data_IF_119802373104
#
_entry.id   IF_119802373104
#
_cell.length_a   1.000
_cell.length_b   1.000
_cell.length_c   1.000
_cell.angle_alpha   90.00
_cell.angle_beta   90.00
_cell.angle_gamma   90.00
#
_symmetry.space_group_name_H-M   'P 1'
#
loop_
_entity.id
_entity.type
_entity.pdbx_description
1 polymer ?
#
# COMPACT_ATOMS: atom_id res chain seq x y z
N UNK A 1 -0.81 -5.96 -24.93
CA UNK A 1 -1.83 -4.78 -25.04
C UNK A 1 -0.90 -3.52 -25.29
N UNK A 2 -1.07 -2.85 -26.27
CA UNK A 2 -0.52 -1.47 -26.65
C UNK A 2 -1.15 -0.36 -26.08
N UNK A 3 -0.97 0.42 -25.56
CA UNK A 3 -1.48 1.87 -25.31
C UNK A 3 -2.27 2.95 -26.60
N UNK A 4 -3.06 3.28 -26.58
CA UNK A 4 -3.66 3.83 -27.84
C UNK A 4 -3.75 5.46 -27.01
N UNK A 5 -2.24 6.13 -27.38
CA UNK A 5 -2.19 7.55 -27.53
C UNK A 5 -3.32 8.50 -28.19
N UNK A 6 -4.02 7.90 -29.41
CA UNK A 6 -4.67 8.96 -30.36
C UNK A 6 -5.92 8.73 -30.01
N UNK A 7 -6.78 8.38 -29.32
CA UNK A 7 -7.68 8.21 -28.57
C UNK A 7 -8.03 9.35 -27.79
N UNK A 8 -6.85 10.06 -27.32
CA UNK A 8 -6.99 11.56 -26.05
C UNK A 8 -6.13 12.58 -26.51
N UNK A 9 -6.27 12.70 -27.53
CA UNK A 9 -4.93 13.89 -28.24
C UNK A 9 -3.64 14.01 -28.11
N UNK A 10 -3.02 12.40 -28.02
CA UNK A 10 -1.96 12.35 -27.54
C UNK A 10 -1.41 11.92 -26.40
N UNK A 11 -2.32 12.24 -24.91
CA UNK A 11 -1.96 12.02 -24.06
C UNK A 11 -3.51 11.08 -22.94
N UNK A 12 -2.85 10.28 -22.48
CA UNK A 12 -3.47 9.34 -21.35
C UNK A 12 -3.23 9.67 -20.21
N UNK A 13 -4.61 9.09 -19.31
CA UNK A 13 -4.37 9.43 -17.60
C UNK A 13 -3.74 8.30 -17.47
N UNK A 14 -2.18 8.53 -16.48
CA UNK A 14 -2.01 7.48 -15.69
C UNK A 14 -1.94 7.57 -14.41
N UNK A 15 -3.25 6.65 -13.65
CA UNK A 15 -3.10 6.42 -12.19
C UNK A 15 -2.26 5.75 -11.60
N UNK A 16 -1.76 5.98 -10.52
CA UNK A 16 -0.63 5.56 -9.49
C UNK A 16 -1.00 5.51 -8.15
N UNK A 17 -0.71 3.89 -8.26
CA UNK A 17 -1.11 3.63 -7.35
C UNK A 17 -0.12 2.55 -6.13
N UNK A 18 0.15 3.02 -4.85
CA UNK A 18 1.18 1.70 -4.46
C UNK A 18 0.87 0.22 -4.56
N UNK A 19 1.89 -0.36 -5.00
CA UNK A 19 1.88 -1.82 -5.01
C UNK A 19 1.42 -2.41 -3.47
N UNK A 20 1.88 -1.84 -2.83
CA UNK A 20 2.05 -2.83 -1.63
C UNK A 20 0.47 -2.60 -0.70
N UNK A 21 0.17 -1.04 -0.62
CA UNK A 21 -1.24 -0.65 -0.11
C UNK A 21 -2.23 -0.71 -1.13
N UNK A 22 -2.15 -0.67 -1.85
CA UNK A 22 -3.65 -0.52 -3.11
C UNK A 22 -3.81 0.96 -2.78
N UNK A 23 -3.51 1.84 -2.61
CA UNK A 23 -3.71 3.24 -2.11
C UNK A 23 -3.85 4.04 -3.81
N UNK A 24 -4.49 4.76 -4.00
CA UNK A 24 -4.14 5.53 -5.23
C UNK A 24 -3.53 7.09 -5.01
N UNK A 25 -2.09 7.20 -5.31
CA UNK A 25 -1.46 8.40 -4.36
C UNK A 25 -1.63 9.22 -5.42
N UNK A 26 -1.97 9.34 -7.13
CA UNK A 26 -1.83 10.51 -7.85
C UNK A 26 -2.39 10.18 -8.76
N UNK A 27 -2.99 10.90 -9.92
CA UNK A 27 -3.18 11.07 -11.28
C UNK A 27 -2.06 12.04 -11.70
N UNK A 28 -1.85 11.55 -13.00
CA UNK A 28 -0.95 12.42 -14.48
C UNK A 28 -0.97 11.95 -15.35
N UNK A 29 -0.91 12.62 -16.94
CA UNK A 29 -0.85 12.22 -17.93
C UNK A 29 0.34 12.01 -18.82
N UNK A 30 0.31 11.17 -19.10
CA UNK A 30 1.73 10.74 -20.05
C UNK A 30 1.49 10.94 -21.69
N UNK A 31 2.22 11.31 -22.45
CA UNK A 31 2.63 11.18 -23.91
C UNK A 31 3.37 9.92 -24.17
N UNK A 32 3.88 9.13 -25.48
CA UNK A 32 4.54 7.98 -26.05
C UNK A 32 5.58 8.80 -25.12
N UNK A 33 5.94 10.24 -25.27
CA UNK A 33 7.42 9.92 -24.97
C UNK A 33 7.91 9.92 -23.49
N UNK A 34 6.93 10.31 -22.33
CA UNK A 34 6.39 9.78 -21.04
C UNK A 34 6.90 8.72 -20.83
N UNK A 35 5.29 7.95 -20.84
CA UNK A 35 6.00 6.65 -21.31
C UNK A 35 6.71 5.71 -21.22
N UNK A 36 7.53 5.46 -22.58
CA UNK A 36 8.66 5.31 -22.64
C UNK A 36 10.16 5.63 -21.75
N UNK A 37 9.76 6.91 -21.61
CA UNK A 37 10.97 7.16 -20.51
C UNK A 37 10.70 6.15 -18.90
N UNK A 38 9.25 6.47 -18.46
CA UNK A 38 8.89 5.53 -17.69
C UNK A 38 9.34 4.39 -17.83
N UNK A 39 9.26 3.48 -18.80
CA UNK A 39 9.29 2.12 -18.99
C UNK A 39 10.89 2.22 -19.26
N UNK A 40 12.03 2.63 -19.60
CA UNK A 40 13.13 2.29 -19.74
C UNK A 40 13.92 2.70 -18.18
N UNK A 41 13.47 3.59 -17.66
CA UNK A 41 13.92 3.89 -16.83
C UNK A 41 13.41 3.24 -14.69
N UNK A 42 12.07 2.91 -15.08
CA UNK A 42 11.52 2.48 -14.01
C UNK A 42 11.04 3.54 -13.03
N UNK A 43 10.95 4.58 -13.37
CA UNK A 43 10.85 6.05 -12.83
C UNK A 43 9.31 6.42 -13.39
N UNK A 44 8.55 7.19 -12.92
CA UNK A 44 7.25 7.61 -13.39
C UNK A 44 7.68 8.70 -13.19
N UNK A 45 7.63 9.09 -14.84
CA UNK A 45 7.03 10.80 -15.64
C UNK A 45 6.40 10.91 -16.38
N UNK A 46 5.40 11.56 -15.75
CA UNK A 46 4.53 12.70 -16.99
C UNK A 46 4.93 13.54 -17.60
N UNK A 47 3.88 13.58 -18.79
CA UNK A 47 3.96 15.12 -19.37
C UNK A 47 3.33 16.14 -18.55
N UNK A 48 3.70 17.21 -18.40
CA UNK A 48 3.47 18.92 -17.98
C UNK A 48 2.07 19.26 -18.57
N UNK A 49 1.35 19.31 -18.79
CA UNK A 49 0.29 20.25 -19.66
C UNK A 49 0.56 21.51 -19.62
N UNK A 50 0.64 21.94 -18.35
CA UNK A 50 0.83 23.52 -18.15
C UNK A 50 2.31 23.85 -18.36
N UNK A 51 3.49 22.88 -18.50
CA UNK A 51 4.58 23.52 -18.70
C UNK A 51 5.21 22.67 -19.99
N UNK A 52 4.23 22.40 -20.62
CA UNK A 52 4.73 21.80 -21.97
C UNK A 52 5.81 20.78 -22.06
N UNK A 53 6.58 20.08 -20.88
CA UNK A 53 7.71 19.14 -21.03
C UNK A 53 7.44 17.89 -20.22
N UNK A 54 8.10 17.07 -20.26
CA UNK A 54 7.96 15.95 -19.21
C UNK A 54 8.78 16.07 -17.82
N UNK A 55 8.24 15.25 -17.01
CA UNK A 55 8.23 15.89 -15.58
C UNK A 55 8.65 14.46 -15.07
N UNK A 56 9.89 14.27 -14.58
CA UNK A 56 9.66 13.18 -13.69
C UNK A 56 9.55 12.89 -12.36
N UNK A 57 8.41 12.53 -11.45
CA UNK A 57 8.03 12.10 -10.20
C UNK A 57 9.56 12.04 -9.30
N UNK A 58 9.01 13.26 -8.27
CA UNK A 58 10.83 12.94 -7.40
C UNK A 58 11.89 13.97 -8.01
N UNK A 59 11.86 14.80 -9.32
CA UNK A 59 12.77 15.45 -9.53
C UNK A 59 13.29 16.58 -8.87
N UNK A 60 11.94 17.04 -7.87
CA UNK A 60 12.38 18.05 -6.94
C UNK A 60 12.51 17.76 -5.77
N UNK A 61 11.79 16.95 -5.00
CA UNK A 61 11.42 16.28 -3.53
C UNK A 61 12.17 15.21 -3.25
N UNK A 62 13.21 14.68 -4.28
CA UNK A 62 13.43 13.12 -3.97
C UNK A 62 12.00 11.80 -4.32
N UNK A 63 11.23 12.36 -3.75
CA UNK A 63 10.37 11.22 -3.26
C UNK A 63 9.93 10.74 -5.01
N UNK A 64 10.56 9.41 -5.49
CA UNK A 64 10.43 9.02 -6.85
C UNK A 64 9.86 7.86 -6.40
N UNK A 65 8.80 7.81 -7.89
CA UNK A 65 7.63 6.29 -7.69
C UNK A 65 8.40 5.74 -8.69
N UNK A 66 9.44 4.44 -7.90
CA UNK A 66 9.44 3.54 -8.67
C UNK A 66 8.64 2.06 -8.95
N UNK A 67 8.51 2.12 -10.78
CA UNK A 67 7.30 1.29 -11.39
C UNK A 67 7.87 -0.15 -10.35
N UNK A 68 6.53 -0.57 -10.58
CA UNK A 68 6.55 -2.43 -10.05
C UNK A 68 6.00 -3.11 -11.26
N UNK A 69 4.76 -2.42 -11.73
CA UNK A 69 3.99 -3.22 -12.83
C UNK A 69 3.24 -2.07 -13.77
N UNK A 70 2.73 -2.20 -14.55
CA UNK A 70 2.23 -1.13 -15.78
C UNK A 70 0.95 -2.15 -16.40
N UNK A 71 -0.11 -1.88 -15.90
CA UNK A 71 -1.47 -2.19 -16.89
C UNK A 71 -1.88 -0.99 -17.33
N UNK A 72 -2.73 -2.01 -18.68
CA UNK A 72 -3.54 -0.87 -19.31
C UNK A 72 -4.95 -1.59 -19.12
N UNK A 73 -5.93 -0.41 -19.44
CA UNK A 73 -7.16 -0.59 -19.42
C UNK A 73 -7.62 -1.66 -20.35
N UNK A 74 -9.22 -1.65 -20.28
CA UNK A 74 -10.02 -2.73 -21.32
C UNK A 74 -9.96 -2.45 -22.67
N UNK A 75 -10.01 -0.80 -22.90
CA UNK A 75 -9.97 0.23 -24.28
C UNK A 75 -8.85 0.60 -24.67
N UNK A 76 -7.70 0.40 -23.95
CA UNK A 76 -6.54 0.69 -23.95
C UNK A 76 -6.09 2.54 -24.12
N UNK A 77 -6.67 3.20 -23.36
CA UNK A 77 -6.24 4.42 -23.32
C UNK A 77 -6.55 4.83 -21.87
N UNK A 78 -6.00 3.98 -20.76
CA UNK A 78 -5.94 5.01 -19.64
C UNK A 78 -4.87 3.50 -18.65
N UNK A 79 -3.64 3.94 -17.71
CA UNK A 79 -2.95 3.39 -17.44
C UNK A 79 -2.73 3.38 -15.56
N UNK A 80 -2.82 2.02 -14.99
CA UNK A 80 -2.90 1.81 -14.11
C UNK A 80 -1.51 1.36 -13.42
N UNK A 81 -0.38 2.42 -12.93
CA UNK A 81 1.13 2.06 -12.69
C UNK A 81 1.24 1.54 -11.41
N UNK A 82 1.50 0.76 -11.12
CA UNK A 82 1.68 0.38 -9.49
C UNK A 82 3.45 0.45 -9.42
N UNK A 83 3.44 1.12 -7.85
CA UNK A 83 4.64 1.71 -7.85
C UNK A 83 5.36 1.62 -6.38
N UNK A 84 6.29 1.68 -5.84
CA UNK A 84 6.90 1.87 -4.56
C UNK A 84 7.20 3.04 -4.75
N UNK A 85 6.80 3.99 -3.44
CA UNK A 85 7.35 5.35 -3.67
C UNK A 85 8.71 5.51 -2.60
N UNK A 86 9.28 6.76 -2.71
CA UNK A 86 9.98 6.81 -1.66
C UNK A 86 9.53 7.77 -0.77
N UNK A 87 8.56 8.14 -0.81
CA UNK A 87 7.97 8.97 0.25
C UNK A 87 6.62 9.80 -0.30
N UNK A 88 6.24 10.85 0.48
CA UNK A 88 5.07 11.87 0.18
C UNK A 88 4.95 11.95 -1.48
N UNK A 89 3.68 11.27 -1.94
CA UNK A 89 3.58 11.53 -3.61
C UNK A 89 3.12 13.23 -3.61
N UNK A 90 2.31 13.54 -2.46
CA UNK A 90 1.81 14.94 -2.65
C UNK A 90 3.02 16.03 -2.32
N UNK A 91 2.87 17.30 -3.08
CA UNK A 91 3.80 17.99 -2.95
C UNK A 91 3.25 19.00 -1.33
N UNK A 92 2.58 18.70 -1.17
CA UNK A 92 2.28 19.17 0.36
C UNK A 92 2.71 18.67 1.58
N UNK A 93 3.14 17.23 1.13
CA UNK A 93 3.78 16.36 1.61
C UNK A 93 2.90 14.99 2.49
N UNK A 94 1.99 14.87 2.07
CA UNK A 94 0.54 13.81 2.19
C UNK A 94 1.37 12.96 1.17
N UNK A 95 0.78 11.42 1.64
CA UNK A 95 1.54 10.69 0.65
C UNK A 95 0.44 10.42 0.06
N UNK A 96 -1.10 10.65 0.16
CA UNK A 96 -1.79 10.86 -1.59
C UNK A 96 -2.30 12.08 -1.62
N UNK A 97 -1.95 12.66 -2.92
CA UNK A 97 -3.09 13.29 -3.55
C UNK A 97 -4.69 13.42 -3.26
N UNK A 98 -5.60 12.17 -2.72
CA UNK A 98 -6.74 12.31 -2.62
C UNK A 98 -6.39 11.89 -1.40
N UNK A 99 -7.77 13.42 -0.29
CA UNK A 99 -7.50 13.45 0.78
C UNK A 99 -8.69 12.75 1.17
N UNK A 100 -8.71 10.99 1.50
CA UNK A 100 -9.50 10.37 1.82
C UNK A 100 -9.53 10.14 3.80
N UNK A 101 -11.01 10.46 4.40
CA UNK A 101 -10.98 10.71 5.34
C UNK A 101 -10.79 9.66 6.51
N UNK A 102 -10.86 8.07 5.81
CA UNK A 102 -10.15 7.21 6.66
C UNK A 102 -9.57 6.23 5.76
N UNK A 103 -7.98 5.92 6.15
CA UNK A 103 -7.47 5.20 5.45
C UNK A 103 -7.64 3.70 5.70
N UNK A 104 -8.95 3.17 4.43
CA UNK A 104 -9.40 2.24 4.13
C UNK A 104 -8.08 0.71 4.08
N UNK A 105 -7.32 1.20 3.59
CA UNK A 105 -6.11 0.48 3.38
C UNK A 105 -5.39 0.44 4.53
N UNK A 106 -4.84 1.04 5.53
CA UNK A 106 -4.52 0.66 6.64
C UNK A 106 -3.83 -0.39 7.52
N UNK A 107 -4.48 -1.31 7.03
CA UNK A 107 -4.38 -2.98 7.54
C UNK A 107 -2.95 -3.10 6.81
N UNK A 108 -3.16 -3.35 5.72
CA UNK A 108 -2.12 -3.51 4.54
C UNK A 108 -0.62 -2.72 4.71
N UNK A 109 -0.71 -1.23 4.76
CA UNK A 109 0.22 -0.29 5.71
C UNK A 109 0.65 -0.72 6.89
N UNK A 110 0.11 -1.09 7.63
CA UNK A 110 0.41 -1.68 9.08
C UNK A 110 1.06 -3.09 8.46
N UNK A 111 1.25 -3.99 8.09
CA UNK A 111 1.65 -4.63 7.88
C UNK A 111 3.37 -4.61 7.45
N UNK A 112 3.53 -3.67 6.64
CA UNK A 112 4.55 -2.83 6.18
C UNK A 112 5.37 -2.63 7.20
N UNK A 113 4.65 -1.75 8.13
CA UNK A 113 5.20 -0.84 9.05
C UNK A 113 5.77 -1.94 10.13
N UNK A 114 5.12 -3.16 10.45
CA UNK A 114 5.74 -4.47 10.93
C UNK A 114 6.68 -4.74 10.46
N UNK A 115 6.72 -5.19 9.21
CA UNK A 115 7.66 -5.69 8.42
C UNK A 115 9.20 -4.67 7.99
N UNK A 116 9.12 -3.54 8.59
CA UNK A 116 10.17 -2.57 8.15
C UNK A 116 10.81 -2.78 9.67
N UNK A 117 9.67 -2.87 10.80
CA UNK A 117 10.37 -2.85 12.15
C UNK A 117 11.32 -4.08 12.88
N UNK A 118 11.21 -4.80 11.75
CA UNK A 118 12.39 -6.47 11.63
C UNK A 118 13.16 -6.13 11.02
N UNK A 119 13.10 -5.29 10.22
CA UNK A 119 14.81 -5.24 9.01
C UNK A 119 15.32 -4.06 10.07
N UNK A 120 14.76 -3.15 10.09
CA UNK A 120 14.64 -1.90 11.01
C UNK A 120 14.30 -1.84 12.67
N UNK A 121 15.22 -2.11 13.46
CA UNK A 121 14.80 -2.07 14.43
C UNK A 121 14.99 -1.03 15.33
N UNK A 122 14.16 -0.19 15.88
CA UNK A 122 13.87 1.05 16.42
C UNK A 122 13.45 0.93 18.10
N UNK A 123 14.29 1.86 18.56
CA UNK A 123 14.23 1.89 20.10
C UNK A 123 12.77 2.59 20.76
N UNK A 124 12.44 1.64 21.44
CA UNK A 124 11.20 1.67 22.14
C UNK A 124 9.59 1.35 21.26
N UNK A 125 9.97 0.40 20.20
CA UNK A 125 9.13 -0.44 19.23
C UNK A 125 8.39 -1.45 20.31
N UNK A 126 7.34 -1.34 19.99
CA UNK A 126 6.60 -2.62 20.82
C UNK A 126 6.87 -3.68 19.79
N UNK A 127 6.89 -3.89 18.50
CA UNK A 127 6.67 -4.88 17.24
C UNK A 127 8.21 -5.63 17.72
N UNK A 128 9.63 -4.88 17.94
CA UNK A 128 10.67 -5.70 18.61
C UNK A 128 10.23 -6.10 19.67
N UNK A 129 9.98 -5.23 20.65
CA UNK A 129 9.82 -5.95 22.29
C UNK A 129 9.36 -7.41 22.13
N UNK A 130 8.05 -7.70 21.42
CA UNK A 130 7.64 -8.81 20.98
C UNK A 130 8.43 -10.23 20.14
N UNK A 131 8.84 -9.49 19.18
CA UNK A 131 10.11 -10.28 18.56
C UNK A 131 11.15 -10.97 19.04
N UNK A 132 11.47 -10.10 19.97
CA UNK A 132 12.95 -10.12 21.18
C UNK A 132 12.44 -11.47 22.27
N UNK A 133 10.96 -11.13 22.48
CA UNK A 133 10.55 -12.25 23.52
C UNK A 133 10.01 -13.76 22.68
N UNK A 134 9.77 -13.68 21.43
CA UNK A 134 9.55 -14.96 20.76
C UNK A 134 8.41 -15.20 19.98
N UNK A 135 8.35 -16.41 19.18
CA UNK A 135 6.89 -17.15 19.40
C UNK A 135 6.02 -17.15 19.93
N UNK A 136 6.52 -17.77 21.47
CA UNK A 136 5.40 -18.62 22.06
C UNK A 136 4.66 -17.14 23.01
N UNK A 137 5.60 -15.88 23.24
CA UNK A 137 4.93 -14.70 23.91
C UNK A 137 4.22 -14.33 22.24
N UNK A 138 3.94 -13.77 21.15
CA UNK A 138 3.65 -13.92 20.59
C UNK A 138 2.30 -13.93 19.86
N UNK A 139 2.12 -15.73 19.86
CA UNK A 139 1.10 -16.35 19.77
C UNK A 139 0.39 -16.70 21.20
N UNK A 140 0.69 -16.46 22.52
CA UNK A 140 -0.15 -16.42 23.76
C UNK A 140 -0.50 -15.03 23.29
N UNK A 141 -0.36 -14.04 22.74
CA UNK A 141 -0.87 -12.70 22.50
C UNK A 141 -2.09 -12.32 22.14
N UNK A 142 -2.21 -13.10 20.65
CA UNK A 142 -2.81 -13.37 19.50
C UNK A 142 -4.15 -14.20 20.53
N UNK A 143 -3.81 -15.22 21.24
CA UNK A 143 -5.19 -15.93 21.82
C UNK A 143 -5.68 -15.19 22.55
N UNK A 144 -5.03 -14.29 23.79
CA UNK A 144 -5.18 -13.25 24.56
C UNK A 144 -6.17 -12.77 24.19
N UNK A 145 -5.67 -11.63 22.75
CA UNK A 145 -6.80 -10.95 22.32
C UNK A 145 -7.93 -11.63 21.72
N UNK A 146 -7.75 -12.44 21.51
CA UNK A 146 -9.29 -13.33 20.77
C UNK A 146 -10.39 -13.36 21.63
N UNK A 147 -9.42 -14.28 23.30
CA UNK A 147 -10.39 -14.22 23.79
C UNK A 147 -11.21 -12.72 24.70
N UNK A 148 -9.91 -11.75 24.79
CA UNK A 148 -10.60 -10.10 24.70
C UNK A 148 -11.51 -9.42 24.30
N UNK A 149 -11.52 -9.55 22.85
CA UNK A 149 -12.63 -9.59 21.84
C UNK A 149 -13.86 -10.26 21.85
N UNK A 150 -13.88 -11.90 22.30
CA UNK A 150 -15.31 -12.39 22.43
C UNK A 150 -15.74 -11.90 23.88
N UNK A 151 -15.27 -11.28 25.32
CA UNK A 151 -15.88 -10.96 26.01
C UNK A 151 -16.03 -9.42 25.88
N UNK A 152 -15.57 -9.00 25.12
CA UNK A 152 -15.82 -7.19 24.66
C UNK A 152 -17.37 -7.41 23.70
N UNK A 153 -17.42 -8.49 22.65
CA UNK A 153 -18.46 -8.89 22.01
C UNK A 153 -19.41 -8.91 22.88
N UNK A 154 -19.84 -9.46 23.92
CA UNK A 154 -20.52 -10.20 24.67
C UNK A 154 -20.91 -9.24 25.97
N UNK A 155 -20.52 -8.55 26.58
CA UNK A 155 -20.39 -7.98 27.58
C UNK A 155 -19.98 -6.82 27.81
N UNK A 156 -19.30 -5.92 26.77
CA UNK A 156 -19.15 -4.37 26.72
C UNK A 156 -19.39 -3.69 26.06
N UNK A 157 -18.57 -2.40 25.70
CA UNK A 157 -19.10 -1.62 24.86
C UNK A 157 -18.87 -1.84 23.34
N UNK A 158 -19.45 -1.19 22.43
CA UNK A 158 -18.85 -1.26 20.79
C UNK A 158 -17.46 -0.43 20.97
N UNK A 159 -16.68 0.35 21.52
CA UNK A 159 -15.64 0.96 21.64
C UNK A 159 -14.53 0.08 22.23
N UNK A 160 -14.92 -0.69 23.58
CA UNK A 160 -14.27 -2.25 23.22
C UNK A 160 -13.85 -2.97 22.71
N UNK A 161 -15.05 -3.46 22.26
CA UNK A 161 -14.78 -4.41 20.79
C UNK A 161 -14.29 -4.09 19.81
N UNK A 162 -14.20 -2.62 19.34
CA UNK A 162 -12.83 -2.13 18.07
C UNK A 162 -11.70 -1.83 18.70
N UNK A 163 -11.40 -1.71 20.03
CA UNK A 163 -10.31 -1.98 20.56
C UNK A 163 -9.63 -3.29 20.65
N UNK A 164 -10.00 -3.81 21.22
CA UNK A 164 -9.76 -5.63 21.44
C UNK A 164 -9.52 -6.40 19.82
N UNK A 165 -10.74 -5.96 18.74
CA UNK A 165 -10.60 -6.46 17.60
C UNK A 165 -9.24 -6.03 17.11
N UNK A 166 -9.16 -4.66 17.15
CA UNK A 166 -7.68 -4.31 16.45
C UNK A 166 -6.49 -4.48 17.18
N UNK A 167 -6.37 -4.83 18.58
CA UNK A 167 -5.34 -5.70 18.88
C UNK A 167 -5.32 -7.09 18.40
N UNK A 168 -6.05 -7.33 18.14
CA UNK A 168 -6.26 -9.03 17.59
C UNK A 168 -5.44 -9.03 16.64
N UNK A 169 -6.13 -8.22 15.58
CA UNK A 169 -5.81 -7.80 14.03
C UNK A 169 -3.93 -8.01 13.83
N UNK A 170 -3.84 -6.86 14.75
CA UNK A 170 -2.39 -6.34 15.07
C UNK A 170 -1.30 -7.56 15.63
N UNK A 171 -1.81 -8.33 16.83
CA UNK A 171 -0.93 -9.28 17.24
C UNK A 171 -0.72 -10.40 15.96
N UNK A 172 -1.76 -10.65 15.41
CA UNK A 172 -1.94 -11.34 14.02
C UNK A 172 -1.20 -11.75 13.06
N UNK A 173 -0.77 -10.42 12.64
CA UNK A 173 0.23 -9.53 11.84
C UNK A 173 1.70 -9.11 11.85
N UNK A 174 1.99 -9.60 13.28
CA UNK A 174 2.88 -9.75 13.69
C UNK A 174 3.03 -11.52 13.73
N UNK A 175 2.63 -11.64 14.32
CA UNK A 175 2.43 -13.62 14.15
C UNK A 175 2.96 -13.93 13.22
N UNK A 176 1.94 -13.77 11.63
CA UNK A 176 2.30 -14.05 10.33
C UNK A 176 4.09 -13.55 9.85
N UNK A 177 4.20 -11.88 10.41
CA UNK A 177 5.51 -11.65 10.38
C UNK A 177 6.81 -12.52 10.80
N UNK A 178 6.28 -13.07 11.51
CA UNK A 178 6.97 -14.38 12.41
C UNK A 178 7.37 -15.45 11.60
N UNK A 179 6.42 -15.76 11.07
CA UNK A 179 6.19 -17.45 10.49
C UNK A 179 6.52 -16.75 8.95
N UNK A 180 6.96 -15.68 8.30
CA UNK A 180 7.30 -15.25 7.14
C UNK A 180 5.86 -15.56 5.91
N UNK A 181 4.88 -15.16 6.80
CA UNK A 181 3.68 -15.01 5.98
C UNK A 181 3.47 -13.73 5.65
N UNK A 182 2.43 -13.80 4.70
CA UNK A 182 2.03 -12.07 4.57
C UNK A 182 0.03 -12.22 4.64
N UNK A 183 -0.47 -11.35 5.26
CA UNK A 183 -2.02 -11.20 4.86
C UNK A 183 -2.36 -11.26 3.42
N UNK A 184 -1.85 -11.19 2.13
CA UNK A 184 -2.02 -10.94 1.29
C UNK A 184 -2.29 -12.74 1.03
N UNK A 185 -1.55 -13.86 1.56
CA UNK A 185 -1.59 -14.98 1.59
C UNK A 185 -2.57 -15.45 2.23
N UNK A 186 -2.97 -15.02 3.31
CA UNK A 186 -4.20 -15.27 3.92
C UNK A 186 -5.82 -14.83 3.17
N UNK A 187 -5.68 -13.79 2.37
CA UNK A 187 -6.52 -13.16 1.27
C UNK A 187 -6.86 -14.38 0.31
N UNK A 188 -5.80 -14.61 -0.25
CA UNK A 188 -5.58 -15.42 -1.27
C UNK A 188 -6.70 -16.86 -1.21
N UNK A 189 -6.17 -17.53 0.17
CA UNK A 189 -6.80 -18.69 0.69
C UNK A 189 -7.74 -18.68 1.15
N UNK A 190 -8.52 -16.76 1.67
CA UNK A 190 -9.85 -17.02 1.45
C UNK A 190 -10.52 -16.85 0.17
N UNK A 191 -9.84 -16.26 -0.67
CA UNK A 191 -10.31 -15.95 -2.04
C UNK A 191 -10.70 -17.28 -2.46
N UNK A 192 -9.36 -18.18 -2.45
CA UNK A 192 -10.05 -19.43 -3.32
C UNK A 192 -11.24 -20.15 -2.81
N UNK A 193 -11.34 -20.31 -1.30
CA UNK A 193 -12.30 -21.01 -0.13
C UNK A 193 -13.66 -20.50 -1.04
N UNK A 194 -13.99 -18.94 -1.51
CA UNK A 194 -15.18 -18.45 -1.64
C UNK A 194 -15.12 -18.98 -3.23
N UNK A 195 -14.58 -19.11 -4.34
CA UNK A 195 -14.77 -19.68 -5.68
C UNK A 195 -15.72 -20.64 -5.66
N UNK A 196 -17.15 -20.33 -5.65
CA UNK A 196 -17.87 -21.36 -6.09
C UNK A 196 -18.36 -21.36 -7.65
#
# INVERSE_FOLDING_TARGET
MTIDFSKSGGLVPAIIQDDQTLEVLMLGYMNQEAYDKTVKENIVTFFSRSKNRLWTKGETSNNYLHVKAINIDCDNDTLLIKVKPDGPACHTGERSCFKTGYNQNFILQLEQIIASRYEHPAEGSYVNKLHDKGLNKIAQKVGEEAVETVIAALNETETDLINESSDLIFHLLVLLREKGLTLGQIAGNLEERHKE
#
